data_IF_104753253526
#
_entry.id   IF_104753253526
#
_cell.length_a   1.000
_cell.length_b   1.000
_cell.length_c   1.000
_cell.angle_alpha   90.00
_cell.angle_beta   90.00
_cell.angle_gamma   90.00
#
_symmetry.space_group_name_H-M   'P 1'
#
loop_
_entity.id
_entity.type
_entity.pdbx_description
1 polymer ?
#
# COMPACT_ATOMS: atom_id res chain seq x y z
N UNK A 1 -0.70 30.97 19.29
CA UNK A 1 -1.08 29.22 19.69
C UNK A 1 -1.60 28.78 18.77
N UNK A 2 -1.92 28.70 17.35
CA UNK A 2 -2.58 27.83 16.04
C UNK A 2 -1.82 27.45 15.83
N UNK A 3 0.01 27.69 15.67
CA UNK A 3 1.26 27.11 15.01
C UNK A 3 1.51 25.81 15.96
N UNK A 4 1.61 26.58 16.71
CA UNK A 4 2.02 25.13 17.97
C UNK A 4 1.17 24.07 18.00
N UNK A 5 -0.44 24.31 18.00
CA UNK A 5 -1.14 23.22 17.83
C UNK A 5 -1.23 22.41 16.52
N UNK A 6 -0.83 23.32 15.41
CA UNK A 6 -0.67 21.83 13.63
C UNK A 6 0.37 21.34 13.82
N UNK A 7 1.40 22.11 14.57
CA UNK A 7 2.94 20.73 14.64
C UNK A 7 2.53 19.98 15.60
N UNK A 8 1.89 19.53 16.43
CA UNK A 8 1.38 18.62 18.09
C UNK A 8 0.51 17.62 16.93
N UNK A 9 -0.21 17.83 16.09
CA UNK A 9 -1.37 17.37 15.07
C UNK A 9 -0.30 16.62 14.11
N UNK A 10 0.36 16.95 13.46
CA UNK A 10 1.09 16.43 12.32
C UNK A 10 1.62 15.20 12.62
N UNK A 11 2.74 15.03 13.92
CA UNK A 11 3.99 13.92 14.77
C UNK A 11 2.79 13.05 14.98
N UNK A 12 1.36 13.62 15.65
CA UNK A 12 0.99 11.85 16.19
C UNK A 12 0.41 11.24 14.97
N UNK A 13 -0.62 11.47 13.40
CA UNK A 13 -0.90 11.05 12.69
C UNK A 13 0.77 10.47 11.63
N UNK A 14 1.65 10.37 11.71
CA UNK A 14 2.91 10.27 11.12
C UNK A 14 3.43 9.10 12.06
N UNK A 15 3.48 9.04 13.52
CA UNK A 15 3.86 7.97 14.22
C UNK A 15 2.80 6.58 14.03
N UNK A 16 1.51 6.92 14.42
CA UNK A 16 0.14 6.02 13.77
C UNK A 16 0.38 5.55 12.70
N UNK A 17 0.54 6.38 11.64
CA UNK A 17 1.04 5.61 10.43
C UNK A 17 2.34 4.75 10.24
N UNK A 18 3.31 5.05 10.86
CA UNK A 18 4.63 4.16 10.88
C UNK A 18 4.27 2.84 11.90
N UNK A 19 3.64 3.36 12.98
CA UNK A 19 3.57 2.19 13.65
C UNK A 19 2.64 1.03 13.17
N UNK A 20 1.48 1.70 12.66
CA UNK A 20 0.47 0.64 11.17
C UNK A 20 1.41 0.08 10.23
N UNK A 21 2.05 0.45 9.62
CA UNK A 21 2.86 -0.33 8.93
C UNK A 21 3.84 -1.43 9.49
N UNK A 22 4.60 -0.82 10.25
CA UNK A 22 5.55 -2.22 11.38
C UNK A 22 4.60 -2.75 11.62
N UNK A 23 3.78 -2.60 12.43
CA UNK A 23 2.43 -3.81 12.94
C UNK A 23 1.87 -4.67 12.28
N UNK A 24 1.38 -4.04 11.05
CA UNK A 24 0.87 -4.81 10.07
C UNK A 24 1.99 -5.79 8.92
N UNK A 25 3.19 -5.34 8.72
CA UNK A 25 4.42 -6.30 7.81
C UNK A 25 4.62 -7.31 9.36
N UNK A 26 4.59 -6.81 10.37
CA UNK A 26 5.26 -7.89 11.70
C UNK A 26 4.06 -8.95 11.82
N UNK A 27 3.05 -8.16 11.78
CA UNK A 27 1.94 -9.70 12.17
C UNK A 27 1.49 -10.43 10.90
N UNK A 28 1.49 -9.71 9.49
CA UNK A 28 1.65 -10.87 8.83
C UNK A 28 2.88 -11.92 8.30
N UNK A 29 4.11 -11.20 8.65
CA UNK A 29 5.12 -11.93 8.78
C UNK A 29 5.12 -13.52 9.45
N UNK A 30 4.29 -13.21 10.91
CA UNK A 30 4.30 -14.07 11.86
C UNK A 30 3.03 -14.99 11.47
N UNK A 31 1.87 -14.47 10.77
CA UNK A 31 0.96 -15.20 10.35
C UNK A 31 1.09 -16.16 8.88
N UNK A 32 2.10 -15.62 8.06
CA UNK A 32 2.72 -16.27 6.85
C UNK A 32 3.76 -17.37 7.61
N UNK A 33 4.28 -17.34 8.87
CA UNK A 33 5.11 -18.44 9.23
C UNK A 33 4.62 -19.71 9.87
N UNK A 34 3.67 -19.07 10.29
CA UNK A 34 2.80 -20.15 10.63
C UNK A 34 2.33 -21.01 9.57
N UNK A 35 1.53 -20.11 8.81
CA UNK A 35 0.85 -21.20 7.45
C UNK A 35 1.90 -21.69 7.07
N UNK A 36 3.29 -21.40 6.51
CA UNK A 36 4.36 -22.14 6.10
C UNK A 36 4.45 -23.52 7.29
N UNK A 37 4.99 -23.33 8.14
CA UNK A 37 5.15 -24.63 8.73
C UNK A 37 3.93 -25.53 9.11
N UNK A 38 2.65 -25.06 9.11
CA UNK A 38 1.54 -25.65 10.05
C UNK A 38 0.56 -26.18 8.20
N UNK A 39 0.57 -25.52 7.14
CA UNK A 39 -0.07 -25.78 5.97
C UNK A 39 0.81 -25.82 4.25
N UNK A 40 2.18 -25.75 4.63
CA UNK A 40 3.29 -25.43 3.35
C UNK A 40 2.70 -24.14 2.45
N UNK A 41 2.33 -23.29 3.30
CA UNK A 41 2.71 -22.12 2.02
C UNK A 41 3.81 -21.09 2.06
N UNK A 42 4.18 -20.52 0.71
CA UNK A 42 2.82 -20.74 -0.18
C UNK A 42 3.29 -21.97 -1.19
N UNK A 43 3.86 -22.51 -0.99
CA UNK A 43 4.12 -24.14 -2.43
C UNK A 43 2.76 -25.16 -2.66
N UNK A 44 2.14 -24.97 -1.59
CA UNK A 44 0.89 -25.46 -1.44
C UNK A 44 -0.29 -25.30 -2.67
N UNK A 45 -0.07 -23.59 -2.88
CA UNK A 45 -0.78 -23.24 -4.35
C UNK A 45 -0.18 -23.68 -5.29
N UNK A 46 0.64 -24.42 -5.55
CA UNK A 46 1.13 -25.27 -6.62
C UNK A 46 0.61 -26.57 -6.90
N UNK A 47 0.33 -27.12 -5.80
CA UNK A 47 -0.15 -28.24 -5.59
C UNK A 47 -2.26 -28.82 -5.91
N UNK A 48 -2.33 -30.04 -6.71
CA UNK A 48 -4.17 -30.16 -7.02
C UNK A 48 -4.69 -30.23 -6.01
N UNK A 49 -5.61 -30.37 -6.43
CA UNK A 49 -6.92 -30.16 -5.52
C UNK A 49 -6.76 -31.48 -4.41
N UNK A 50 -6.43 -32.69 -4.84
CA UNK A 50 -6.27 -33.78 -4.32
C UNK A 50 -5.27 -34.01 -3.48
N UNK A 51 -4.80 -32.80 -3.54
CA UNK A 51 -3.81 -32.58 -1.83
C UNK A 51 -3.78 -31.48 -1.19
N UNK A 52 -4.74 -30.62 -1.71
CA UNK A 52 -4.74 -29.36 -1.09
C UNK A 52 -6.26 -29.26 -0.06
N UNK A 53 -7.18 -29.84 -0.83
CA UNK A 53 -8.51 -30.24 -0.40
C UNK A 53 -8.27 -30.72 1.24
N UNK A 54 -7.68 -32.34 1.36
CA UNK A 54 -7.40 -33.13 1.88
C UNK A 54 -6.21 -32.75 3.11
N UNK A 55 -5.62 -32.04 3.32
CA UNK A 55 -4.56 -30.93 3.70
C UNK A 55 -5.46 -30.06 4.48
N UNK A 56 -6.00 -29.32 4.01
CA UNK A 56 -6.77 -28.08 4.53
C UNK A 56 -8.12 -28.66 5.35
N UNK A 57 -8.35 -30.11 4.94
CA UNK A 57 -9.74 -30.39 5.97
C UNK A 57 -9.07 -30.90 6.91
N UNK A 58 -7.92 -31.47 6.98
CA UNK A 58 -7.36 -31.76 8.31
C UNK A 58 -6.60 -31.04 9.26
N UNK A 59 -6.33 -29.49 8.50
CA UNK A 59 -6.16 -28.65 9.72
C UNK A 59 -7.10 -27.79 10.30
N UNK A 60 -8.48 -27.90 9.94
CA UNK A 60 -9.51 -28.00 10.41
C UNK A 60 -9.90 -26.65 10.51
N UNK A 61 -10.80 -26.14 12.01
CA UNK A 61 -11.05 -25.04 12.41
C UNK A 61 -9.66 -23.82 12.51
N UNK A 62 -8.61 -24.91 13.06
CA UNK A 62 -7.11 -24.06 13.81
C UNK A 62 -7.03 -23.00 12.21
N UNK A 63 -6.80 -23.88 11.57
CA UNK A 63 -6.24 -23.07 9.94
C UNK A 63 -6.73 -22.28 9.66
N UNK A 64 -8.11 -22.79 9.49
CA UNK A 64 -9.39 -21.50 9.17
C UNK A 64 -9.14 -20.04 9.78
N UNK A 65 -8.92 -19.80 10.75
CA UNK A 65 -8.18 -19.25 11.86
C UNK A 65 -6.98 -18.65 11.67
N UNK A 66 -5.90 -19.42 11.05
CA UNK A 66 -4.79 -18.83 10.44
C UNK A 66 -4.94 -18.11 9.68
N UNK A 67 -6.48 -18.35 8.52
CA UNK A 67 -6.03 -17.84 7.18
C UNK A 67 -6.85 -16.34 7.53
N UNK A 68 -7.95 -16.51 8.25
CA UNK A 68 -8.29 -15.35 8.80
C UNK A 68 -8.19 -14.48 9.49
N UNK A 69 -6.37 -14.69 10.52
CA UNK A 69 -5.57 -13.75 10.78
C UNK A 69 -4.76 -13.49 9.88
N UNK A 70 -3.74 -14.06 8.80
CA UNK A 70 -3.31 -13.85 7.70
C UNK A 70 -4.26 -12.54 6.83
N UNK A 71 -4.74 -12.92 6.44
CA UNK A 71 -5.95 -11.90 5.40
C UNK A 71 -6.09 -10.45 6.40
N UNK A 72 -6.39 -10.67 7.81
CA UNK A 72 -6.66 -9.20 7.99
C UNK A 72 -5.72 -8.23 8.60
N UNK A 73 -4.17 -8.99 8.92
CA UNK A 73 -2.85 -8.83 9.05
C UNK A 73 -2.18 -7.59 7.80
N UNK A 74 -2.76 -8.89 6.76
CA UNK A 74 -2.51 -7.76 5.19
C UNK A 74 -3.44 -7.02 5.03
N UNK A 75 -4.67 -7.03 5.72
CA UNK A 75 -5.49 -6.12 5.40
C UNK A 75 -5.30 -4.89 6.02
N UNK A 76 -4.97 -4.77 7.46
CA UNK A 76 -4.39 -3.33 8.09
C UNK A 76 -3.85 -2.80 6.84
N UNK A 77 -3.26 -3.31 6.31
CA UNK A 77 -1.80 -2.37 5.23
C UNK A 77 -2.77 -1.30 4.63
N UNK A 78 -4.01 -1.40 4.31
CA UNK A 78 -5.01 -0.23 3.61
C UNK A 78 -4.95 1.21 4.26
N UNK A 79 -5.28 0.98 5.78
CA UNK A 79 -5.07 2.04 6.89
C UNK A 79 -3.73 3.72 6.43
N UNK A 80 -2.64 2.70 6.58
CA UNK A 80 -1.34 3.68 6.77
C UNK A 80 -1.04 3.74 5.16
N UNK A 81 -1.40 3.18 4.17
CA UNK A 81 -1.40 3.47 2.53
C UNK A 81 -2.15 4.58 1.92
N UNK A 82 -3.67 4.70 3.03
CA UNK A 82 -4.32 5.30 2.87
C UNK A 82 -4.03 7.21 3.52
N UNK A 83 -3.31 7.01 5.05
CA UNK A 83 -2.67 8.32 5.49
C UNK A 83 -1.31 8.50 5.05
N UNK A 84 -0.65 7.92 3.95
CA UNK A 84 0.74 8.32 3.78
C UNK A 84 0.34 9.78 2.64
N UNK A 85 0.06 9.99 2.44
CA UNK A 85 -0.33 11.52 1.32
C UNK A 85 -0.50 12.46 2.40
N UNK A 86 -1.04 12.36 3.61
CA UNK A 86 -1.12 13.48 4.75
C UNK A 86 -0.03 14.02 5.17
N UNK A 87 0.50 12.30 5.80
CA UNK A 87 1.83 12.09 6.71
C UNK A 87 3.08 12.50 5.73
N UNK A 88 2.96 12.35 4.53
CA UNK A 88 4.64 13.53 3.69
C UNK A 88 3.83 14.80 3.61
N UNK A 89 3.00 15.45 3.80
CA UNK A 89 2.22 16.73 3.93
C UNK A 89 2.45 16.67 2.07
N UNK A 90 1.93 15.87 1.20
CA UNK A 90 1.41 15.93 -0.27
C UNK A 90 0.62 15.39 -0.71
N UNK A 91 -1.07 15.50 -0.22
CA UNK A 91 -2.02 15.04 -0.27
C UNK A 91 -2.43 16.05 -1.61
N UNK A 92 -1.89 16.92 -2.60
CA UNK A 92 -2.53 17.12 -3.88
C UNK A 92 -1.32 17.17 -4.48
N UNK A 93 -0.40 16.01 -4.45
CA UNK A 93 0.47 15.52 -5.29
C UNK A 93 -0.10 14.42 -6.49
N UNK A 94 -0.68 14.22 -7.63
CA UNK A 94 -1.33 13.85 -8.43
C UNK A 94 -0.48 12.36 -8.29
N UNK A 95 0.48 11.86 -8.80
CA UNK A 95 1.03 11.11 -8.70
C UNK A 95 0.99 9.89 -7.10
N UNK A 96 0.74 10.65 -6.06
CA UNK A 96 0.73 10.32 -5.02
C UNK A 96 -0.40 9.28 -4.29
N UNK A 97 -1.62 10.50 -4.82
CA UNK A 97 -2.69 9.87 -4.96
C UNK A 97 -3.09 8.85 -6.06
N UNK A 98 -2.65 8.80 -7.18
CA UNK A 98 -2.76 7.47 -8.17
C UNK A 98 -1.86 6.45 -7.46
N UNK A 99 -0.62 6.34 -6.72
CA UNK A 99 -0.30 5.25 -5.86
C UNK A 99 -0.79 4.90 -4.77
N UNK A 100 -1.67 5.85 -4.04
CA UNK A 100 -2.43 5.32 -3.13
C UNK A 100 -3.45 4.60 -3.22
N UNK A 101 -4.04 5.41 -4.42
CA UNK A 101 -5.32 4.07 -4.71
C UNK A 101 -5.04 2.67 -5.46
N UNK A 102 -3.94 2.86 -6.31
CA UNK A 102 -3.38 1.16 -6.54
C UNK A 102 -2.71 0.52 -5.21
N UNK A 103 -2.11 0.86 -4.03
CA UNK A 103 -1.84 0.21 -3.03
C UNK A 103 -2.80 -0.25 -2.26
N UNK A 104 -4.07 0.80 -2.14
CA UNK A 104 -5.35 0.38 -1.22
C UNK A 104 -6.15 -0.60 -2.78
N UNK A 105 -6.04 -0.30 -3.53
CA UNK A 105 -6.64 -1.56 -4.77
C UNK A 105 -5.70 -2.55 -4.54
N UNK A 106 -4.42 -2.97 -4.52
CA UNK A 106 -3.96 -4.15 -4.02
C UNK A 106 -4.22 -4.51 -2.77
N UNK A 107 -4.01 -3.83 -1.39
CA UNK A 107 -4.51 -4.70 -0.41
C UNK A 107 -6.09 -5.60 -0.75
N UNK A 108 -6.82 -4.85 -1.24
CA UNK A 108 -8.36 -5.15 -1.63
C UNK A 108 -8.40 -6.75 -2.03
N UNK A 109 -7.48 -6.56 -3.60
CA UNK A 109 -7.33 -7.98 -4.36
C UNK A 109 -6.81 -9.20 -3.53
N UNK A 110 -5.78 -8.76 -2.68
CA UNK A 110 -5.28 -9.66 -1.84
C UNK A 110 -6.02 -10.03 -0.76
N UNK A 111 -7.18 -9.24 -0.39
CA UNK A 111 -7.53 -10.26 0.32
C UNK A 111 -8.56 -10.93 0.21
N UNK A 112 -9.29 -10.36 -0.88
CA UNK A 112 -10.23 -11.49 -1.99
C UNK A 112 -9.27 -12.58 -1.59
N UNK A 113 -8.12 -12.90 -2.10
CA UNK A 113 -6.94 -14.21 -2.21
C UNK A 113 -7.28 -14.77 -1.36
N UNK A 114 -6.82 -14.17 0.13
CA UNK A 114 -6.82 -14.50 1.25
C UNK A 114 -8.06 -14.91 2.11
N UNK A 115 -9.09 -14.42 1.46
CA UNK A 115 -10.47 -14.23 2.53
C UNK A 115 -11.34 -16.01 2.15
N UNK A 116 -10.80 -16.07 0.34
CA UNK A 116 -11.91 -17.59 0.28
C UNK A 116 -11.27 -18.47 1.03
N UNK A 117 -9.85 -18.58 1.38
CA UNK A 117 -9.32 -19.68 2.44
C UNK A 117 -10.54 -20.20 3.31
N UNK A 118 -11.00 -18.82 3.81
CA UNK A 118 -12.01 -18.41 4.96
C UNK A 118 -13.30 -19.33 4.73
N UNK A 119 -13.58 -18.54 3.66
CA UNK A 119 -15.52 -18.79 3.09
C UNK A 119 -15.51 -19.34 2.12
N UNK A 120 -14.39 -19.61 1.20
CA UNK A 120 -14.85 -20.67 0.25
C UNK A 120 -14.20 -22.07 0.33
N UNK A 121 -12.67 -22.14 0.43
CA UNK A 121 -12.09 -23.99 0.42
C UNK A 121 -13.15 -24.87 1.82
N UNK A 122 -13.39 -24.06 2.76
CA UNK A 122 -13.51 -25.11 4.18
C UNK A 122 -14.74 -26.34 3.64
N UNK A 123 -15.73 -25.48 2.60
CA UNK A 123 -17.19 -26.35 2.62
C UNK A 123 -16.92 -27.03 1.16
N UNK A 124 -15.60 -26.63 0.76
CA UNK A 124 -14.89 -27.58 -0.97
C UNK A 124 -14.07 -28.74 -0.59
N UNK A 125 -13.53 -28.30 0.43
CA UNK A 125 -12.23 -29.57 1.54
C UNK A 125 -13.41 -30.25 1.94
N UNK A 126 -14.55 -30.13 2.92
CA UNK A 126 -15.16 -30.97 3.37
C UNK A 126 -16.12 -32.28 2.74
N UNK A 127 -16.68 -31.07 1.43
CA UNK A 127 -16.79 -31.88 0.51
C UNK A 127 -15.90 -33.02 -0.34
N UNK A 128 -15.45 -32.80 -0.57
CA UNK A 128 -14.34 -33.25 -1.26
C UNK A 128 -13.82 -34.90 -0.42
N UNK A 129 -13.63 -34.73 0.45
CA UNK A 129 -13.37 -35.93 1.28
C UNK A 129 -14.23 -36.54 2.02
N UNK A 130 -15.55 -35.84 2.50
CA UNK A 130 -16.57 -36.87 2.83
C UNK A 130 -17.77 -37.47 1.63
N UNK A 131 -17.40 -36.88 0.33
CA UNK A 131 -18.45 -36.87 -0.82
C UNK A 131 -17.94 -38.39 -1.40
N UNK A 132 -18.94 -38.89 -2.54
CA UNK A 132 -18.65 -39.81 -3.69
C UNK A 132 -18.03 -39.35 -4.85
N UNK A 133 -17.73 -40.13 -6.13
CA UNK A 133 -16.64 -39.60 -6.64
C UNK A 133 -17.03 -38.40 -7.57
N UNK A 134 -18.56 -38.48 -7.54
CA UNK A 134 -19.21 -37.34 -8.30
C UNK A 134 -19.14 -35.57 -7.75
N UNK A 135 -19.38 -36.06 -6.52
CA UNK A 135 -18.94 -34.89 -5.42
C UNK A 135 -17.26 -34.52 -5.39
N UNK A 136 -16.65 -35.31 -5.36
CA UNK A 136 -15.88 -35.37 -5.41
C UNK A 136 -14.85 -34.52 -6.41
N UNK A 137 -15.50 -35.30 -7.82
CA UNK A 137 -14.91 -34.41 -9.27
C UNK A 137 -15.60 -32.96 -8.95
N UNK A 138 -16.63 -32.57 -9.04
CA UNK A 138 -17.18 -31.61 -8.86
C UNK A 138 -16.87 -29.87 -7.54
N UNK A 139 -16.39 -30.92 -6.91
CA UNK A 139 -15.46 -29.96 -5.42
C UNK A 139 -13.96 -29.74 -6.39
N UNK A 140 -13.27 -30.70 -7.03
CA UNK A 140 -11.66 -30.36 -8.11
C UNK A 140 -12.42 -29.31 -8.47
N UNK A 141 -13.28 -29.05 -9.41
CA UNK A 141 -13.42 -28.30 -10.98
C UNK A 141 -13.94 -26.95 -10.17
N UNK A 142 -14.67 -26.69 -9.14
CA UNK A 142 -14.99 -25.60 -8.14
C UNK A 142 -13.69 -25.21 -7.88
N UNK A 143 -12.90 -25.94 -6.69
CA UNK A 143 -11.74 -25.09 -6.58
C UNK A 143 -10.55 -25.26 -7.46
N UNK A 144 -10.64 -25.29 -8.58
CA UNK A 144 -9.43 -25.23 -9.87
C UNK A 144 -9.94 -23.72 -10.30
N UNK A 145 -11.47 -23.23 -10.34
CA UNK A 145 -11.49 -21.87 -11.01
C UNK A 145 -11.80 -21.46 -9.91
N UNK A 146 -12.10 -21.37 -8.51
CA UNK A 146 -11.90 -20.70 -7.36
C UNK A 146 -10.63 -20.36 -7.49
N UNK A 147 -9.36 -21.18 -7.31
CA UNK A 147 -8.01 -21.15 -7.26
C UNK A 147 -7.07 -20.28 -8.28
N UNK A 148 -7.51 -20.61 -9.42
CA UNK A 148 -7.47 -19.73 -10.45
C UNK A 148 -8.07 -18.13 -10.89
N UNK A 149 -9.10 -18.00 -10.37
CA UNK A 149 -9.85 -16.85 -10.01
C UNK A 149 -9.47 -16.16 -8.75
N UNK A 150 -9.65 -16.24 -7.89
CA UNK A 150 -10.05 -15.70 -6.61
C UNK A 150 -8.41 -15.63 -5.72
N UNK A 151 -7.66 -17.04 -6.58
CA UNK A 151 -5.99 -16.73 -6.11
C UNK A 151 -4.82 -16.53 -7.25
N UNK A 152 -5.02 -17.08 -8.17
CA UNK A 152 -4.12 -16.65 -9.11
C UNK A 152 -3.97 -15.38 -9.74
N UNK A 153 -5.44 -15.25 -10.44
CA UNK A 153 -5.94 -13.74 -10.85
C UNK A 153 -5.36 -12.81 -9.78
N UNK A 154 -6.48 -12.88 -9.17
CA UNK A 154 -7.19 -11.47 -8.16
C UNK A 154 -6.02 -11.20 -7.05
N UNK A 155 -5.50 -12.42 -6.51
CA UNK A 155 -5.19 -12.02 -5.08
C UNK A 155 -3.23 -12.06 -5.26
N UNK A 156 -2.66 -13.43 -6.50
CA UNK A 156 -1.13 -12.93 -6.54
C UNK A 156 -1.00 -11.80 -7.83
N UNK A 157 -1.84 -12.82 -9.04
CA UNK A 157 -1.68 -11.46 -10.12
C UNK A 157 -1.56 -9.92 -9.91
N UNK A 158 -2.88 -9.22 -9.44
CA UNK A 158 -3.11 -8.55 -9.63
C UNK A 158 -2.89 -7.35 -8.35
N UNK A 159 -3.37 -8.16 -6.97
CA UNK A 159 -2.58 -7.52 -5.78
C UNK A 159 -1.35 -7.70 -5.75
N UNK A 160 -0.49 -8.21 -6.41
CA UNK A 160 1.13 -8.50 -6.49
C UNK A 160 1.59 -7.05 -7.54
N UNK A 161 0.85 -6.97 -8.33
CA UNK A 161 1.24 -5.78 -9.77
C UNK A 161 0.98 -4.63 -8.92
N UNK A 162 0.02 -4.28 -8.76
CA UNK A 162 -0.66 -3.22 -8.05
C UNK A 162 0.32 -2.79 -6.74
N UNK A 163 0.46 -3.89 -6.10
CA UNK A 163 1.14 -3.64 -5.06
C UNK A 163 2.65 -3.02 -5.13
N UNK A 164 3.76 -3.75 -6.55
CA UNK A 164 4.81 -3.05 -6.91
C UNK A 164 4.96 -2.00 -7.60
N UNK A 165 3.18 -1.45 -8.46
CA UNK A 165 3.27 -0.16 -9.13
C UNK A 165 3.84 0.52 -7.84
N UNK A 166 2.44 0.49 -6.87
CA UNK A 166 2.26 1.11 -5.76
C UNK A 166 4.12 1.17 -4.86
N UNK A 167 4.59 0.39 -4.88
CA UNK A 167 6.10 0.23 -4.77
C UNK A 167 7.20 1.35 -5.25
N UNK A 168 6.98 1.04 -6.50
CA UNK A 168 7.89 1.73 -7.29
C UNK A 168 7.95 3.54 -7.34
N UNK A 169 6.32 3.65 -7.20
CA UNK A 169 5.83 5.28 -7.56
C UNK A 169 6.35 5.57 -6.51
N UNK A 170 5.81 5.21 -5.00
CA UNK A 170 6.59 6.13 -4.08
C UNK A 170 8.05 6.13 -3.98
N UNK A 171 8.94 5.03 -4.18
CA UNK A 171 10.17 5.11 -3.89
C UNK A 171 10.66 5.76 -5.63
N UNK A 172 10.02 6.38 -6.38
CA UNK A 172 10.54 7.37 -7.17
C UNK A 172 10.14 8.74 -6.98
N UNK A 173 8.66 9.20 -6.04
CA UNK A 173 9.23 9.79 -5.18
C UNK A 173 10.25 10.17 -3.92
N UNK A 174 10.37 9.00 -3.49
CA UNK A 174 11.23 9.61 -2.29
C UNK A 174 13.16 9.82 -2.95
N UNK A 175 12.94 9.61 -3.82
CA UNK A 175 14.50 9.60 -4.62
C UNK A 175 14.30 10.97 -5.11
N UNK A 176 12.92 11.09 -6.06
CA UNK A 176 13.16 12.65 -6.64
C UNK A 176 13.41 13.98 -5.21
N UNK A 177 12.11 13.73 -4.63
CA UNK A 177 11.75 14.63 -3.85
C UNK A 177 12.75 15.12 -2.30
N UNK A 178 12.62 13.90 -2.00
CA UNK A 178 14.32 13.23 -0.50
C UNK A 178 13.28 14.07 0.29
N UNK A 179 12.11 13.58 0.51
CA UNK A 179 11.46 13.79 1.53
C UNK A 179 11.63 12.23 2.90
N UNK A 180 11.61 11.26 2.30
CA UNK A 180 12.48 10.39 3.47
C UNK A 180 13.84 9.83 2.91
N UNK A 181 14.85 9.15 3.48
CA UNK A 181 16.20 8.75 2.84
C UNK A 181 16.07 8.08 1.53
N UNK A 182 17.09 8.43 0.67
CA UNK A 182 17.34 8.21 -0.97
C UNK A 182 17.34 6.41 -0.91
N UNK A 183 17.97 5.96 0.32
CA UNK A 183 18.29 4.56 0.59
C UNK A 183 16.99 3.91 0.61
N UNK A 184 15.86 3.97 1.26
CA UNK A 184 14.60 3.67 1.27
C UNK A 184 13.81 3.34 -0.21
N UNK A 185 14.18 4.55 -1.39
CA UNK A 185 13.54 4.84 -2.63
C UNK A 185 14.28 3.14 -3.12
N UNK A 186 15.45 3.20 -2.99
CA UNK A 186 16.23 2.66 -3.80
C UNK A 186 16.12 0.59 -3.78
N UNK A 187 15.89 0.92 -2.01
CA UNK A 187 15.65 -0.48 -1.56
C UNK A 187 13.94 -0.87 -2.02
N UNK A 188 13.62 0.09 -2.06
CA UNK A 188 11.87 0.03 -2.54
C UNK A 188 11.79 -0.94 -4.49
N UNK A 189 12.62 -0.05 -4.69
CA UNK A 189 13.25 -0.23 -6.09
C UNK A 189 13.13 -1.79 -6.30
N UNK A 190 14.45 -2.11 -5.98
CA UNK A 190 15.12 -2.81 -5.89
C UNK A 190 14.08 -4.54 -5.46
N UNK A 191 13.53 -4.56 -4.20
CA UNK A 191 12.19 -5.03 -4.01
C UNK A 191 11.37 -5.07 -4.70
N UNK A 192 11.00 -4.31 -5.79
CA UNK A 192 9.23 -4.28 -6.22
C UNK A 192 10.51 -5.14 -7.96
N UNK A 193 11.45 -5.09 -8.13
CA UNK A 193 12.03 -5.96 -9.28
C UNK A 193 12.14 -7.09 -8.99
N UNK A 194 12.72 -7.71 -7.86
CA UNK A 194 12.82 -8.77 -7.30
C UNK A 194 11.55 -9.64 -7.50
N UNK A 195 10.48 -8.93 -7.02
CA UNK A 195 8.99 -8.83 -6.67
C UNK A 195 8.09 -9.27 -7.94
N UNK A 196 8.99 -8.61 -8.84
CA UNK A 196 8.05 -8.81 -10.27
C UNK A 196 8.07 -9.60 -11.13
N UNK A 197 9.69 -10.71 -10.58
CA UNK A 197 10.17 -11.81 -11.28
C UNK A 197 9.01 -12.97 -10.63
N UNK A 198 8.45 -12.70 -9.70
CA UNK A 198 7.65 -13.65 -9.15
C UNK A 198 6.41 -13.79 -9.48
N UNK A 199 5.90 -12.94 -10.72
CA UNK A 199 4.66 -13.30 -11.59
C UNK A 199 5.54 -14.39 -12.92
N UNK A 200 6.30 -14.75 -12.99
CA UNK A 200 6.33 -16.19 -13.63
C UNK A 200 5.89 -17.15 -13.08
N UNK A 201 6.15 -17.50 -11.95
CA UNK A 201 5.40 -18.62 -10.91
C UNK A 201 3.93 -18.29 -11.30
N UNK A 202 3.11 -16.95 -11.21
CA UNK A 202 1.88 -17.08 -11.01
C UNK A 202 1.31 -17.35 -12.57
N UNK A 203 1.82 -16.71 -13.78
CA UNK A 203 1.85 -16.99 -14.80
C UNK A 203 2.43 -18.40 -15.43
N UNK A 204 3.40 -19.04 -14.98
CA UNK A 204 3.23 -20.67 -15.28
C UNK A 204 2.11 -21.59 -15.26
N UNK A 205 0.98 -20.89 -13.94
CA UNK A 205 -0.33 -21.69 -13.49
C UNK A 205 -1.41 -21.63 -15.43
N UNK A 206 -0.92 -20.75 -16.11
CA UNK A 206 -1.89 -20.06 -17.08
C UNK A 206 -1.33 -20.03 -18.69
N UNK A 207 0.15 -20.37 -18.47
CA UNK A 207 0.66 -20.67 -19.75
C UNK A 207 2.18 -21.79 -19.63
N UNK A 208 1.34 -22.98 -19.87
CA UNK A 208 2.62 -24.20 -19.79
C UNK A 208 3.82 -23.66 -20.42
N UNK A 209 5.06 -24.21 -19.77
CA UNK A 209 6.32 -23.64 -19.93
C UNK A 209 6.60 -22.31 -19.89
N UNK A 210 5.81 -21.32 -19.16
CA UNK A 210 6.61 -19.76 -18.81
C UNK A 210 7.56 -19.78 -17.53
N UNK A 211 8.83 -18.90 -17.55
CA UNK A 211 10.12 -19.47 -17.05
C UNK A 211 9.50 -18.77 -15.53
N UNK A 212 10.39 -19.70 -14.58
CA UNK A 212 9.81 -19.21 -13.33
C UNK A 212 11.30 -19.42 -12.63
N UNK A 213 11.29 -18.73 -11.45
CA UNK A 213 12.57 -18.22 -10.92
C UNK A 213 11.85 -18.60 -9.19
N UNK A 214 12.08 -19.94 -8.81
CA UNK A 214 11.85 -20.49 -7.50
C UNK A 214 12.20 -19.57 -6.54
N UNK A 215 13.04 -19.04 -6.43
CA UNK A 215 13.58 -17.69 -5.09
C UNK A 215 12.78 -16.94 -5.33
N UNK A 216 12.46 -16.02 -6.53
CA UNK A 216 11.42 -15.02 -6.91
C UNK A 216 10.72 -14.41 -5.87
N UNK A 217 9.50 -15.70 -5.63
CA UNK A 217 8.44 -15.18 -4.55
C UNK A 217 8.62 -14.70 -3.28
N UNK A 218 9.87 -15.90 -2.88
CA UNK A 218 10.48 -15.85 -1.39
C UNK A 218 11.07 -14.48 -1.40
N UNK A 219 12.16 -13.94 -2.02
CA UNK A 219 12.84 -13.03 -2.01
C UNK A 219 12.17 -11.94 -2.32
N UNK A 220 11.52 -12.01 -3.05
CA UNK A 220 10.34 -11.09 -3.74
C UNK A 220 9.60 -10.46 -2.49
N UNK A 221 8.36 -11.32 -1.98
CA UNK A 221 7.77 -11.14 -0.76
C UNK A 221 8.58 -10.43 0.03
N UNK A 222 9.54 -11.36 0.78
CA UNK A 222 9.95 -11.13 2.15
C UNK A 222 10.62 -9.97 2.04
N UNK A 223 11.42 -9.38 0.85
CA UNK A 223 11.83 -8.07 0.53
C UNK A 223 11.01 -6.68 0.55
N UNK A 224 10.20 -7.14 -0.08
CA UNK A 224 8.90 -5.93 -0.08
C UNK A 224 8.21 -6.14 1.32
N UNK A 225 7.57 -6.86 2.02
CA UNK A 225 7.26 -6.79 3.21
C UNK A 225 8.13 -5.75 4.47
N UNK A 226 9.72 -6.58 4.62
CA UNK A 226 11.12 -5.41 5.43
C UNK A 226 10.98 -4.27 4.71
N UNK A 227 10.62 -3.65 3.47
CA UNK A 227 10.71 -2.70 2.78
C UNK A 227 9.39 -1.68 3.34
N UNK A 228 8.22 -2.19 3.54
CA UNK A 228 7.38 -1.84 4.09
C UNK A 228 7.00 -1.65 5.55
N UNK A 229 8.06 -2.23 6.28
CA UNK A 229 8.44 -2.03 7.93
C UNK A 229 9.62 -1.36 8.18
N UNK A 230 10.42 -1.03 7.48
CA UNK A 230 11.53 -0.04 6.70
C UNK A 230 10.94 1.32 6.64
N UNK A 231 10.09 1.49 5.87
CA UNK A 231 8.80 2.46 6.01
C UNK A 231 8.26 2.94 6.74
N UNK A 232 7.84 2.02 7.76
CA UNK A 232 7.26 2.24 8.63
C UNK A 232 7.89 3.06 9.75
N UNK A 233 9.38 2.37 10.10
CA UNK A 233 10.01 2.53 10.79
C UNK A 233 10.79 4.08 10.72
N UNK A 234 10.97 4.42 9.20
CA UNK A 234 11.83 6.06 9.06
C UNK A 234 10.66 6.89 9.04
N UNK A 235 9.32 6.46 9.03
CA UNK A 235 8.26 7.43 9.45
C UNK A 235 8.13 7.64 11.17
N UNK A 236 8.85 6.56 12.11
CA UNK A 236 8.43 6.62 13.42
C UNK A 236 10.18 7.20 14.04
N UNK A 237 10.54 6.99 13.61
CA UNK A 237 12.06 7.94 13.59
C UNK A 237 12.34 8.91 13.27
N UNK A 238 11.93 9.26 11.90
CA UNK A 238 12.80 10.45 11.02
C UNK A 238 11.09 11.39 11.30
N UNK A 239 11.85 12.80 10.74
CA UNK A 239 10.73 14.17 10.90
C UNK A 239 10.86 13.64 9.02
N UNK A 240 9.67 14.18 7.90
CA UNK A 240 9.40 14.05 7.11
C UNK A 240 10.12 15.99 7.19
N UNK A 241 10.94 15.93 5.88
CA UNK A 241 11.37 17.15 5.19
C UNK A 241 10.03 17.93 4.67
N UNK A 242 10.27 19.05 5.30
CA UNK A 242 9.11 19.74 4.32
C UNK A 242 9.18 20.15 3.09
N UNK A 243 8.55 20.26 1.74
CA UNK A 243 9.04 20.69 0.45
C UNK A 243 9.51 22.05 0.63
N UNK A 244 10.80 22.09 -0.15
CA UNK A 244 11.94 23.14 0.01
C UNK A 244 10.70 24.44 -0.29
N UNK A 245 10.46 25.28 0.42
CA UNK A 245 10.30 26.81 0.39
C UNK A 245 11.15 27.13 -0.64
N UNK A 246 11.13 27.63 -1.72
CA UNK A 246 11.89 28.19 -2.55
C UNK A 246 12.71 29.39 -1.62
N UNK A 247 14.24 29.47 -1.62
CA UNK A 247 14.93 30.36 -1.01
C UNK A 247 14.78 31.61 -1.95
N UNK A 248 13.72 32.41 -1.45
CA UNK A 248 13.49 34.07 -2.29
C UNK A 248 12.36 34.34 -2.00
N UNK A 249 12.06 35.01 -1.05
CA UNK A 249 11.44 36.35 -0.75
C UNK A 249 11.65 36.75 0.35
N UNK A 250 12.92 36.92 0.52
CA UNK A 250 13.23 37.99 1.85
C UNK A 250 12.58 39.47 1.13
N UNK A 251 11.20 39.48 1.38
CA UNK A 251 11.05 40.67 1.92
C UNK A 251 11.68 41.86 1.82
N UNK A 252 12.42 42.44 0.96
CA UNK A 252 13.15 43.88 1.35
C UNK A 252 11.64 44.67 1.93
N UNK A 253 12.27 44.83 3.35
CA UNK A 253 11.27 45.76 3.96
C UNK A 253 11.66 47.14 3.23
N UNK A 254 10.44 48.11 2.75
CA UNK A 254 11.14 49.10 2.16
C UNK A 254 11.48 50.09 3.38
N UNK A 255 12.74 50.26 3.45
CA UNK A 255 13.73 51.23 4.03
C UNK A 255 13.26 53.20 4.23
N UNK A 256 12.22 53.28 5.24
CA UNK A 256 11.37 54.48 4.70
C UNK A 256 12.83 55.47 5.04
N UNK A 257 13.25 56.21 4.73
CA UNK A 257 14.19 57.10 4.78
C UNK A 257 13.06 58.44 4.82
N UNK A 258 13.47 59.29 5.94
CA UNK A 258 12.96 60.10 5.99
C UNK A 258 13.93 60.98 5.94
N UNK A 259 13.64 61.86 5.11
CA UNK A 259 13.63 63.23 5.39
C UNK A 259 13.43 63.72 3.52
N UNK A 260 12.50 65.32 4.28
CA UNK A 260 12.52 66.37 3.28
C UNK A 260 10.49 66.23 2.50
N UNK A 261 10.16 66.31 3.12
CA UNK A 261 8.55 67.52 3.08
C UNK A 261 9.14 69.15 3.02
N UNK A 262 8.75 69.47 1.31
CA UNK A 262 8.43 70.91 1.20
C UNK A 262 6.88 71.13 1.92
N UNK A 263 7.13 72.74 2.84
CA UNK A 263 5.61 73.06 2.86
C UNK A 263 4.47 73.89 1.85
N UNK A 264 3.47 73.34 1.81
CA UNK A 264 2.41 74.06 1.20
C UNK A 264 1.69 73.41 -0.10
N UNK A 265 0.69 72.78 -0.27
CA UNK A 265 -0.58 72.89 -0.89
C UNK A 265 -1.81 72.96 -0.34
N UNK A 266 -2.22 73.41 -0.59
CA UNK A 266 -4.19 73.58 -0.13
C UNK A 266 -5.04 72.65 -0.84
N UNK A 267 -5.84 72.02 0.22
CA UNK A 267 -6.72 71.06 -0.65
C UNK A 267 -8.13 71.44 -0.89
N UNK A 268 -8.33 70.61 -2.55
CA UNK A 268 -9.43 71.42 -3.32
C UNK A 268 -10.41 70.47 -3.04
N UNK A 269 -12.02 70.94 -2.83
CA UNK A 269 -13.16 70.20 -2.70
C UNK A 269 -13.29 68.72 -3.82
N UNK A 270 -14.57 68.12 -3.39
CA UNK A 270 -14.49 67.56 -4.55
C UNK A 270 -15.73 67.99 -5.22
N UNK A 271 -15.91 67.41 -6.42
CA UNK A 271 -16.81 67.55 -7.22
C UNK A 271 -17.80 66.58 -7.29
N UNK A 272 -19.10 66.89 -7.56
CA UNK A 272 -20.75 65.69 -7.23
C UNK A 272 -20.61 64.93 -8.41
N UNK A 273 -20.55 63.85 -8.19
CA UNK A 273 -21.14 62.56 -9.13
C UNK A 273 -22.42 63.09 -10.21
N UNK A 274 -21.83 62.69 -11.69
CA UNK A 274 -23.53 63.07 -12.27
C UNK A 274 -24.11 61.61 -12.34
N UNK A 275 -25.27 61.66 -11.78
CA UNK A 275 -26.29 60.63 -12.53
C UNK A 275 -26.57 60.39 -14.12
N UNK A 276 -26.53 58.82 -14.89
CA UNK A 276 -26.92 59.11 -16.01
C UNK A 276 -27.08 57.42 -15.99
N UNK A 277 -28.68 57.61 -16.41
CA UNK A 277 -29.52 56.11 -16.56
C UNK A 277 -29.43 56.13 -18.34
N UNK A 278 -29.85 54.59 -18.26
CA UNK A 278 -30.08 53.91 -19.75
C UNK A 278 -29.06 52.96 -20.20
N UNK A 279 -29.61 52.12 -20.88
CA UNK A 279 -31.03 51.56 -21.35
C UNK A 279 -30.37 49.93 -20.95
#
# INVERSE_FOLDING_TARGET
>A
MARMASISMGGGHRRTTGALFVGGAVAFGAAASVLSSTFNWPDILREPASVVLPAFDSGGTSLVWTWFATAWTYGLLVVPILLLPAVLGRREDPALRVATFVGAASVLLSLIGFLRWVFVVPPLASSYVGGDATTQAAADAAWTAQHQFGGALLGEHLGQLLAIGWSITLSVIILRSRILPRWLGATGLAASALYLLNQGDVLATAVPGFPVWDLAGLLGSTGWGLWVAALGITLLLRPVRAPNSAPGSAQSAPTVNGADAPPGSTPTPPRPAATGLRS
#
